data_IF_864378248814
#
_entry.id   IF_864378248814
#
_cell.length_a   1.000
_cell.length_b   1.000
_cell.length_c   1.000
_cell.angle_alpha   90.00
_cell.angle_beta   90.00
_cell.angle_gamma   90.00
#
_symmetry.space_group_name_H-M   'P 1'
#
loop_
_entity.id
_entity.type
_entity.pdbx_description
1 polymer ?
#
# COMPACT_ATOMS: atom_id res chain seq x y z
N UNK A 1 -4.36 14.10 26.18
CA UNK A 1 -3.99 12.73 24.96
C UNK A 1 -4.85 13.42 23.56
N UNK A 2 -4.36 13.15 22.79
CA UNK A 2 -5.01 13.43 21.65
C UNK A 2 -5.93 12.40 20.52
N UNK A 3 -6.85 12.75 20.51
CA UNK A 3 -7.22 12.37 19.58
C UNK A 3 -7.86 13.02 18.04
N UNK A 4 -7.93 12.17 17.63
CA UNK A 4 -7.91 12.48 15.37
C UNK A 4 -8.65 11.46 15.36
N UNK A 5 -9.75 12.56 14.13
CA UNK A 5 -10.57 12.00 13.31
C UNK A 5 -9.86 11.92 11.72
N UNK A 6 -9.41 10.33 11.15
CA UNK A 6 -8.88 10.07 10.23
C UNK A 6 -9.84 9.62 8.97
N UNK A 7 -9.31 10.22 7.91
CA UNK A 7 -10.47 10.33 6.60
C UNK A 7 -9.56 10.35 5.30
N UNK A 8 -9.58 8.78 4.84
CA UNK A 8 -9.11 8.31 3.78
C UNK A 8 -10.47 8.14 2.45
N UNK A 9 -9.56 8.96 1.52
CA UNK A 9 -10.78 8.35 -0.33
C UNK A 9 -9.69 8.16 -0.96
N UNK A 10 -8.59 7.56 -0.87
CA UNK A 10 -7.87 7.86 -2.18
C UNK A 10 -7.90 7.05 -3.45
N UNK A 11 -8.58 5.66 -3.11
CA UNK A 11 -8.49 4.83 -4.36
C UNK A 11 -10.27 4.53 -4.17
N UNK A 12 -10.42 2.96 -3.62
CA UNK A 12 -12.18 2.28 -3.91
C UNK A 12 -12.51 1.71 -2.18
N UNK A 13 -11.50 2.97 -1.51
CA UNK A 13 -12.36 2.62 0.17
C UNK A 13 -12.59 3.96 0.62
N UNK A 14 -13.82 4.28 0.84
CA UNK A 14 -14.32 5.18 1.77
C UNK A 14 -14.18 4.54 3.12
N UNK A 15 -13.31 5.31 4.24
CA UNK A 15 -13.12 5.11 5.92
C UNK A 15 -12.74 6.24 6.61
N UNK A 16 -13.12 5.90 7.64
CA UNK A 16 -12.73 6.70 8.79
C UNK A 16 -12.56 6.08 9.96
N UNK A 17 -11.47 6.58 10.87
CA UNK A 17 -11.37 5.97 11.71
C UNK A 17 -10.55 6.84 13.00
N UNK A 18 -10.99 6.60 14.38
CA UNK A 18 -10.50 7.26 15.70
C UNK A 18 -10.01 6.89 16.14
N UNK A 19 -8.04 7.50 16.33
CA UNK A 19 -6.84 6.96 16.83
C UNK A 19 -7.02 7.95 17.77
N UNK A 20 -6.25 7.90 18.83
CA UNK A 20 -6.23 8.26 20.43
C UNK A 20 -4.71 8.18 20.56
N UNK A 21 -3.93 8.83 21.58
CA UNK A 21 -2.67 8.67 22.01
C UNK A 21 -2.79 8.36 23.43
N UNK A 22 -1.86 7.17 23.57
CA UNK A 22 -1.99 6.37 24.71
C UNK A 22 -1.24 7.36 26.42
N UNK A 23 -0.17 8.16 26.09
CA UNK A 23 0.58 8.32 26.75
C UNK A 23 1.62 7.42 26.98
N UNK A 24 1.49 5.72 26.44
CA UNK A 24 2.68 4.80 26.75
C UNK A 24 3.47 4.51 25.69
N UNK A 25 5.03 5.64 25.84
CA UNK A 25 5.88 5.42 24.36
C UNK A 25 6.24 4.33 23.77
N UNK A 26 5.96 2.92 24.64
CA UNK A 26 5.73 1.68 23.60
C UNK A 26 4.80 1.33 22.94
N UNK A 27 3.57 1.87 23.11
CA UNK A 27 2.25 1.82 22.71
C UNK A 27 1.74 3.34 22.34
N UNK A 28 2.41 4.01 21.84
CA UNK A 28 1.54 5.20 21.83
C UNK A 28 0.24 5.63 21.03
N UNK A 29 -0.20 5.07 20.50
CA UNK A 29 -1.67 4.94 19.94
C UNK A 29 -2.73 3.78 20.42
N UNK A 30 -3.66 4.21 19.99
CA UNK A 30 -5.31 3.48 20.07
C UNK A 30 -5.99 3.66 19.29
N UNK A 31 -6.06 2.56 18.74
CA UNK A 31 -7.67 2.62 17.27
C UNK A 31 -8.51 2.70 18.46
N UNK A 32 -9.84 3.67 18.16
CA UNK A 32 -11.06 3.94 18.91
C UNK A 32 -12.49 2.66 18.16
N UNK A 33 -12.39 3.21 16.92
CA UNK A 33 -12.79 2.94 15.56
C UNK A 33 -12.00 2.67 14.60
N UNK A 34 -12.58 1.95 13.38
CA UNK A 34 -12.27 2.15 11.64
C UNK A 34 -12.98 1.18 11.20
N UNK A 35 -13.39 2.54 10.65
CA UNK A 35 -15.10 2.16 9.68
C UNK A 35 -14.60 1.95 8.59
N UNK A 36 -14.63 0.91 7.44
CA UNK A 36 -14.15 1.17 6.01
C UNK A 36 -15.45 0.69 5.35
N UNK A 37 -15.91 1.56 4.22
CA UNK A 37 -16.77 0.88 3.01
C UNK A 37 -15.84 0.55 1.89
N UNK A 38 -15.97 -0.88 1.49
CA UNK A 38 -14.93 -0.70 -0.06
C UNK A 38 -16.17 -0.85 -0.75
N UNK A 39 -15.73 -0.59 -2.10
CA UNK A 39 -16.29 -0.26 -3.46
C UNK A 39 -15.50 -1.68 -4.30
N UNK A 40 -14.99 -2.39 -3.98
CA UNK A 40 -14.39 -3.50 -4.94
C UNK A 40 -15.59 -4.55 -5.33
N UNK A 41 -16.93 -4.29 -4.44
CA UNK A 41 -17.91 -5.29 -5.43
C UNK A 41 -18.57 -4.24 -6.54
N UNK A 42 -18.17 -2.98 -6.68
CA UNK A 42 -18.85 -2.27 -7.85
C UNK A 42 -17.79 -2.30 -8.71
N UNK A 43 -16.63 -2.28 -8.51
CA UNK A 43 -15.36 -2.34 -9.88
C UNK A 43 -14.98 -3.10 -9.90
N UNK A 44 -15.57 -4.71 -9.65
CA UNK A 44 -15.44 -5.91 -10.13
C UNK A 44 -15.53 -6.19 -11.41
N UNK A 45 -16.80 -5.52 -11.56
CA UNK A 45 -17.70 -5.96 -12.86
C UNK A 45 -16.53 -5.19 -14.22
N UNK A 46 -15.85 -4.72 -13.78
CA UNK A 46 -14.92 -3.45 -14.56
C UNK A 46 -13.68 -4.31 -14.78
N UNK A 47 -13.14 -5.26 -13.54
CA UNK A 47 -11.74 -5.87 -13.36
C UNK A 47 -10.44 -4.86 -13.31
N UNK A 48 -11.13 -3.94 -12.10
CA UNK A 48 -10.32 -2.77 -12.10
C UNK A 48 -11.31 -1.57 -11.80
N UNK A 49 -10.59 -0.60 -10.81
CA UNK A 49 -11.13 0.62 -10.32
C UNK A 49 -11.39 1.60 -11.58
N UNK A 50 -12.48 1.76 -11.56
CA UNK A 50 -13.25 3.13 -11.98
C UNK A 50 -12.90 4.47 -11.98
N UNK A 51 -12.53 5.59 -11.84
CA UNK A 51 -12.26 6.67 -11.19
C UNK A 51 -13.61 7.36 -10.74
N UNK A 52 -14.34 7.45 -11.81
CA UNK A 52 -15.36 8.33 -11.47
C UNK A 52 -16.42 7.80 -10.70
N UNK A 53 -16.70 6.37 -10.98
CA UNK A 53 -17.49 5.67 -9.93
C UNK A 53 -16.81 5.92 -8.85
N UNK A 54 -15.52 5.37 -8.33
CA UNK A 54 -15.05 5.33 -7.12
C UNK A 54 -15.31 7.17 -6.54
N UNK A 55 -15.19 7.93 -7.08
CA UNK A 55 -15.59 9.27 -6.58
C UNK A 55 -16.98 9.53 -5.77
N UNK A 56 -18.05 8.89 -6.93
CA UNK A 56 -19.32 9.36 -6.72
C UNK A 56 -19.86 8.54 -5.66
N UNK A 57 -19.13 7.33 -5.44
CA UNK A 57 -19.17 6.47 -4.53
C UNK A 57 -18.97 7.00 -2.88
N UNK A 58 -17.76 7.59 -3.58
CA UNK A 58 -17.37 8.47 -1.80
C UNK A 58 -18.20 9.52 -1.26
N UNK A 59 -18.89 10.52 -2.15
CA UNK A 59 -19.69 11.21 -2.09
C UNK A 59 -21.21 10.60 -1.25
N UNK A 60 -21.32 9.29 -1.28
CA UNK A 60 -22.10 8.92 -0.62
C UNK A 60 -22.14 8.10 0.94
N UNK A 61 -21.04 7.88 0.66
CA UNK A 61 -20.64 7.01 1.78
C UNK A 61 -19.99 7.74 3.52
N UNK A 62 -19.72 8.80 2.33
CA UNK A 62 -18.33 9.81 3.82
C UNK A 62 -19.07 10.10 4.68
N UNK A 63 -20.22 10.63 5.11
CA UNK A 63 -21.17 11.00 6.10
C UNK A 63 -21.47 10.02 7.12
N UNK A 64 -22.06 8.78 6.31
CA UNK A 64 -22.37 8.46 7.36
C UNK A 64 -20.93 6.76 7.98
N UNK A 65 -20.39 7.00 7.01
CA UNK A 65 -18.78 6.37 7.60
C UNK A 65 -18.67 6.95 8.53
N UNK A 66 -18.53 8.50 8.57
CA UNK A 66 -18.02 9.10 9.56
C UNK A 66 -18.56 9.25 10.73
N UNK A 67 -20.07 9.19 10.71
CA UNK A 67 -20.81 9.12 11.98
C UNK A 67 -20.74 7.84 12.63
N UNK A 68 -20.41 7.06 11.50
CA UNK A 68 -20.46 5.51 12.59
C UNK A 68 -19.37 5.41 13.07
N UNK A 69 -17.84 6.07 12.54
CA UNK A 69 -16.66 5.70 13.38
C UNK A 69 -16.52 6.59 14.17
N UNK A 70 -17.22 7.51 14.84
CA UNK A 70 -17.72 8.94 15.90
C UNK A 70 -18.26 7.98 16.84
N UNK A 71 -19.40 7.43 16.48
CA UNK A 71 -20.09 6.19 17.34
C UNK A 71 -19.60 4.98 18.06
N UNK A 72 -18.94 4.61 16.79
CA UNK A 72 -18.24 3.56 17.29
C UNK A 72 -16.89 3.32 18.54
N UNK A 73 -16.47 4.92 18.45
CA UNK A 73 -15.25 5.50 19.46
C UNK A 73 -16.06 5.71 20.34
N UNK A 74 -17.60 5.78 20.53
CA UNK A 74 -18.10 5.96 21.59
C UNK A 74 -17.77 7.70 22.29
N UNK A 75 -17.76 8.36 20.92
CA UNK A 75 -17.49 9.75 21.64
C UNK A 75 -18.59 10.96 20.92
N UNK A 76 -18.44 11.92 21.29
CA UNK A 76 -18.72 13.24 20.29
C UNK A 76 -17.94 13.69 19.71
N UNK A 77 -18.41 14.62 18.15
CA UNK A 77 -17.64 15.57 17.48
C UNK A 77 -16.53 16.31 18.12
N UNK A 78 -17.16 17.20 19.07
CA UNK A 78 -16.57 18.32 20.16
C UNK A 78 -15.13 17.36 20.53
N UNK A 79 -15.03 16.24 20.92
CA UNK A 79 -14.53 15.66 21.79
C UNK A 79 -13.15 15.41 20.61
N UNK A 80 -13.00 15.25 19.39
CA UNK A 80 -11.77 15.41 18.76
C UNK A 80 -11.38 16.58 18.83
N UNK A 81 -9.89 16.39 18.85
CA UNK A 81 -8.69 17.63 18.96
C UNK A 81 -8.32 17.60 17.02
N UNK A 82 -8.12 17.03 16.34
CA UNK A 82 -7.90 16.94 15.00
C UNK A 82 -8.53 16.52 14.18
N UNK A 83 -8.62 16.93 12.48
CA UNK A 83 -9.23 16.01 11.81
C UNK A 83 -8.06 16.05 10.53
N UNK A 84 -7.50 14.66 10.81
CA UNK A 84 -6.50 13.87 9.54
C UNK A 84 -7.10 13.84 7.84
N UNK A 85 -6.58 13.89 7.01
CA UNK A 85 -7.45 13.50 5.50
C UNK A 85 -6.17 13.29 4.74
N UNK A 86 -6.18 12.29 3.91
CA UNK A 86 -5.17 12.02 2.68
C UNK A 86 -5.56 12.72 1.96
N UNK A 87 -4.64 13.85 1.50
CA UNK A 87 -4.12 14.51 0.35
C UNK A 87 -3.83 13.94 -0.80
N UNK A 88 -2.98 13.24 -0.80
CA UNK A 88 -2.71 12.50 -1.95
C UNK A 88 -1.35 11.63 -1.81
N UNK A 89 -0.50 10.99 -2.67
CA UNK A 89 -1.08 10.13 -3.89
C UNK A 89 -2.66 9.72 -4.11
N UNK A 90 -3.38 9.74 -4.79
CA UNK A 90 -4.53 9.11 -5.49
C UNK A 90 -5.44 9.38 -6.73
N UNK A 91 -6.47 8.87 -6.58
CA UNK A 91 -7.08 9.85 -8.02
C UNK A 91 -8.09 10.29 -7.40
N UNK A 92 -7.74 11.76 -8.36
CA UNK A 92 -8.07 13.26 -7.73
C UNK A 92 -9.27 13.27 -7.27
N UNK A 93 -10.03 12.97 -8.00
CA UNK A 93 -11.61 12.79 -7.78
C UNK A 93 -12.11 12.49 -6.41
N UNK A 94 -11.30 11.08 -5.94
CA UNK A 94 -11.78 10.49 -4.68
C UNK A 94 -11.00 11.19 -3.39
N UNK A 95 -9.91 11.64 -3.84
CA UNK A 95 -8.81 12.96 -2.81
C UNK A 95 -9.91 13.98 -2.63
N UNK A 96 -10.44 14.70 -3.60
CA UNK A 96 -11.19 16.34 -3.32
C UNK A 96 -12.69 15.84 -2.34
N UNK A 97 -13.34 14.44 -2.78
CA UNK A 97 -14.35 14.73 -1.76
C UNK A 97 -13.65 14.52 -0.38
N UNK A 98 -12.47 13.56 0.40
CA UNK A 98 -12.61 13.74 1.69
C UNK A 98 -11.54 14.72 1.78
N UNK A 99 -11.15 15.65 1.35
CA UNK A 99 -10.35 16.88 1.52
C UNK A 99 -11.62 18.19 1.58
N UNK A 100 -12.46 18.02 0.75
CA UNK A 100 -13.88 18.99 1.09
C UNK A 100 -14.22 18.60 2.19
N UNK A 101 -14.79 17.54 2.79
CA UNK A 101 -15.74 16.49 3.49
C UNK A 101 -14.50 16.88 5.14
N UNK A 102 -13.47 16.95 4.61
CA UNK A 102 -12.80 17.10 6.17
C UNK A 102 -12.17 18.71 6.91
N UNK A 103 -12.45 19.18 5.41
CA UNK A 103 -12.32 20.89 5.80
C UNK A 103 -13.53 21.73 6.27
N UNK A 104 -14.76 21.05 5.42
CA UNK A 104 -16.01 21.43 6.17
C UNK A 104 -16.05 21.16 7.69
N UNK A 105 -15.45 19.73 7.95
CA UNK A 105 -15.50 19.40 9.14
C UNK A 105 -14.79 20.31 9.95
N UNK A 106 -13.69 20.83 9.72
CA UNK A 106 -12.56 21.08 10.62
C UNK A 106 -12.95 22.52 11.00
N UNK A 107 -13.46 23.36 10.11
CA UNK A 107 -14.26 24.81 10.05
C UNK A 107 -15.48 24.40 10.73
N UNK A 108 -16.41 23.64 10.76
CA UNK A 108 -17.63 23.82 11.76
C UNK A 108 -17.33 23.48 13.31
N UNK A 109 -16.07 22.72 13.54
CA UNK A 109 -16.11 22.05 14.40
C UNK A 109 -14.37 22.89 15.64
N UNK A 110 -14.33 23.91 14.20
CA UNK A 110 -13.30 24.82 15.24
C UNK A 110 -11.78 23.49 15.36
N UNK A 111 -11.64 23.01 14.60
CA UNK A 111 -10.77 21.91 14.95
C UNK A 111 -9.45 22.20 13.83
N UNK A 112 -7.96 22.13 14.42
CA UNK A 112 -7.23 22.02 13.33
C UNK A 112 -7.22 20.94 11.81
N UNK A 113 -6.77 20.80 10.72
CA UNK A 113 -6.77 20.39 9.98
C UNK A 113 -5.23 19.32 9.45
N UNK A 114 -4.88 18.20 9.17
CA UNK A 114 -3.99 17.56 9.18
C UNK A 114 -3.98 17.02 7.64
N UNK A 115 -3.24 17.72 6.62
CA UNK A 115 -3.30 16.96 5.49
C UNK A 115 -2.45 16.00 5.37
N UNK A 116 -2.68 14.35 5.43
CA UNK A 116 -1.68 13.12 5.28
C UNK A 116 -1.04 12.90 3.76
N UNK A 117 -0.08 12.86 3.86
CA UNK A 117 0.51 11.47 2.59
C UNK A 117 0.01 10.02 2.67
N UNK A 118 -0.63 9.77 1.75
CA UNK A 118 -1.35 8.13 2.12
C UNK A 118 -0.13 7.40 2.30
N UNK A 119 0.95 7.43 1.60
CA UNK A 119 2.27 6.29 1.57
C UNK A 119 3.06 6.70 3.41
N UNK A 120 2.80 8.21 3.82
CA UNK A 120 3.11 7.58 5.38
C UNK A 120 1.91 6.91 5.81
N UNK A 121 1.13 7.16 5.88
CA UNK A 121 -0.44 6.82 6.46
C UNK A 121 -0.08 4.94 6.50
N UNK A 122 0.50 4.37 5.38
CA UNK A 122 1.33 2.88 5.29
C UNK A 122 2.44 2.60 5.96
N UNK A 123 2.92 3.58 6.63
CA UNK A 123 4.03 3.30 6.89
C UNK A 123 4.02 3.84 8.54
N UNK A 124 2.90 4.39 9.00
CA UNK A 124 3.06 4.81 10.43
C UNK A 124 1.57 3.18 10.76
N UNK A 125 1.17 2.72 9.71
CA UNK A 125 0.15 1.30 10.47
C UNK A 125 1.35 0.55 10.77
N UNK A 126 2.55 0.52 10.87
CA UNK A 126 3.43 -0.31 11.38
C UNK A 126 3.75 0.26 12.90
N UNK A 127 3.77 1.33 13.05
CA UNK A 127 4.13 1.99 14.66
C UNK A 127 2.53 1.75 15.20
N UNK A 128 1.59 2.05 13.86
CA UNK A 128 -0.12 2.19 14.90
C UNK A 128 -0.01 0.49 15.49
N UNK A 129 0.54 -0.74 14.87
CA UNK A 129 0.14 -1.89 14.80
C UNK A 129 1.42 -2.50 16.40
N UNK A 130 2.43 -1.97 16.08
CA UNK A 130 3.97 -3.45 16.43
C UNK A 130 4.22 -1.58 17.51
N UNK A 131 3.63 -0.54 17.84
CA UNK A 131 4.49 0.65 18.22
C UNK A 131 5.84 0.90 18.31
N UNK A 132 6.56 1.32 18.91
CA UNK A 132 8.09 1.28 18.60
C UNK A 132 8.98 0.23 18.14
N UNK A 133 9.21 0.42 16.88
CA UNK A 133 10.24 -0.79 16.22
C UNK A 133 11.71 0.14 15.95
N UNK A 134 12.83 -1.38 15.82
CA UNK A 134 14.44 -0.68 15.84
C UNK A 134 14.39 0.48 14.48
N UNK A 135 14.60 1.60 14.66
CA UNK A 135 15.13 2.05 13.91
C UNK A 135 16.69 2.91 13.72
N UNK A 136 17.07 3.02 12.30
CA UNK A 136 16.82 3.08 11.32
C UNK A 136 15.99 1.43 10.31
N UNK A 137 14.73 2.12 10.01
CA UNK A 137 14.25 0.77 9.45
C UNK A 137 14.26 0.99 8.18
N UNK A 138 13.80 -0.39 7.64
CA UNK A 138 13.72 -0.26 5.99
C UNK A 138 12.36 -0.43 5.70
N UNK A 139 11.38 0.41 4.99
CA UNK A 139 10.61 0.05 4.89
C UNK A 139 9.69 -0.18 3.47
N UNK A 140 9.20 -1.09 3.30
CA UNK A 140 8.69 -1.62 1.86
C UNK A 140 6.87 -1.54 2.00
N UNK A 141 6.98 -0.04 1.17
CA UNK A 141 4.73 0.06 0.88
C UNK A 141 4.73 -0.66 -0.86
N UNK A 142 4.10 -1.37 -1.01
CA UNK A 142 3.51 -2.44 -1.63
C UNK A 142 2.41 -2.12 -1.52
N UNK A 143 1.73 -1.58 -2.71
CA UNK A 143 -0.29 -1.86 -2.67
C UNK A 143 -0.76 -2.20 -4.35
N UNK A 144 -1.73 -1.89 -4.31
CA UNK A 144 -2.37 -1.83 -6.19
C UNK A 144 -1.43 -0.69 -6.93
N UNK A 145 -1.47 0.50 -6.33
CA UNK A 145 -0.62 1.78 -7.12
C UNK A 145 0.84 2.06 -6.51
N UNK A 146 0.91 1.28 -5.94
CA UNK A 146 2.30 2.27 -5.46
C UNK A 146 3.60 0.42 -4.67
N UNK A 147 4.35 0.24 -5.37
CA UNK A 147 5.87 -0.30 -4.90
C UNK A 147 6.82 0.63 -4.57
N UNK A 148 7.50 1.03 -3.29
CA UNK A 148 8.75 2.11 -2.90
C UNK A 148 9.01 1.76 -2.04
N UNK A 149 10.41 1.69 -2.11
CA UNK A 149 11.24 1.53 -0.22
C UNK A 149 11.75 2.84 0.16
N UNK A 150 11.20 3.03 1.36
CA UNK A 150 11.79 4.26 2.41
C UNK A 150 12.77 3.56 3.09
N UNK A 151 13.55 5.05 3.73
CA UNK A 151 14.41 4.64 4.70
C UNK A 151 13.68 5.28 5.86
N UNK A 152 13.24 4.68 7.38
CA UNK A 152 12.81 5.79 8.37
C UNK A 152 14.01 5.73 9.34
N UNK A 153 14.56 7.02 9.23
CA UNK A 153 15.95 6.61 10.38
C UNK A 153 15.17 7.48 11.78
N UNK A 154 14.26 8.24 11.83
CA UNK A 154 13.55 8.45 12.85
C UNK A 154 11.75 8.20 12.69
N UNK A 155 10.96 8.46 13.73
CA UNK A 155 9.38 8.48 13.10
C UNK A 155 9.32 10.17 12.85
N UNK A 156 8.41 9.53 11.72
CA UNK A 156 7.97 10.71 10.91
C UNK A 156 8.57 11.65 9.97
N UNK A 157 10.24 10.26 9.28
CA UNK A 157 11.23 11.32 8.59
C UNK A 157 10.95 10.07 7.34
N UNK A 158 10.62 10.10 6.58
CA UNK A 158 10.72 8.95 5.44
C UNK A 158 11.92 9.49 4.15
N UNK A 159 12.49 8.79 3.77
CA UNK A 159 13.44 8.96 2.65
C UNK A 159 13.12 7.41 1.82
N UNK A 160 12.37 8.05 0.45
CA UNK A 160 12.45 7.72 -0.16
C UNK A 160 14.03 7.00 -1.04
N UNK A 161 13.87 5.36 -1.09
CA UNK A 161 14.91 4.74 -1.36
C UNK A 161 15.16 4.64 -3.07
N UNK A 162 13.97 3.86 -3.32
CA UNK A 162 13.98 2.97 -4.85
C UNK A 162 12.01 3.16 -4.76
N UNK A 163 12.09 2.93 -5.77
CA UNK A 163 10.52 2.77 -6.12
C UNK A 163 10.33 1.50 -7.83
N UNK A 164 9.18 1.45 -7.99
CA UNK A 164 9.06 0.62 -9.48
C UNK A 164 9.23 1.44 -10.37
N UNK A 165 9.85 1.12 -11.28
CA UNK A 165 10.11 1.87 -13.01
C UNK A 165 8.60 1.67 -13.82
N UNK A 166 7.67 0.72 -13.36
CA UNK A 166 6.76 0.65 -14.06
C UNK A 166 5.61 0.06 -13.24
N UNK A 167 5.31 -1.29 -13.53
CA UNK A 167 3.60 -1.54 -13.10
C UNK A 167 4.19 -1.92 -11.46
N UNK A 168 3.21 -1.16 -10.20
CA UNK A 168 3.67 -1.51 -9.42
C UNK A 168 3.23 -3.38 -8.94
N UNK A 169 3.24 -3.83 -8.11
CA UNK A 169 3.34 -5.40 -7.75
C UNK A 169 2.02 -5.78 -8.18
N UNK A 170 1.06 -5.21 -7.24
CA UNK A 170 -0.41 -5.01 -6.86
C UNK A 170 -0.88 -5.20 -7.81
N UNK A 171 -0.56 -3.91 -8.94
CA UNK A 171 -1.07 -4.29 -10.50
C UNK A 171 -0.38 -4.98 -11.69
N UNK A 172 0.94 -5.54 -11.05
CA UNK A 172 0.80 -7.04 -11.68
C UNK A 172 0.22 -8.13 -11.56
N UNK A 173 -0.07 -8.31 -10.61
CA UNK A 173 -0.88 -9.18 -9.91
C UNK A 173 -2.41 -9.00 -10.83
N UNK A 174 -3.25 -8.10 -10.42
CA UNK A 174 -4.31 -8.00 -10.86
C UNK A 174 -4.20 -8.05 -12.74
N UNK A 175 -3.11 -7.63 -13.10
CA UNK A 175 -2.93 -7.83 -14.48
C UNK A 175 -2.79 -9.27 -15.30
N UNK A 176 -2.07 -9.94 -14.10
CA UNK A 176 -2.03 -11.51 -14.66
C UNK A 176 -3.39 -12.46 -14.42
N UNK A 177 -4.14 -12.01 -13.13
CA UNK A 177 -4.92 -12.39 -12.57
C UNK A 177 -6.42 -12.38 -13.42
N UNK A 178 -6.84 -11.28 -14.21
CA UNK A 178 -7.67 -10.50 -15.42
C UNK A 178 -6.58 -11.77 -16.48
N UNK A 179 -5.81 -12.11 -17.05
CA UNK A 179 -5.15 -12.40 -17.89
C UNK A 179 -5.88 -13.98 -17.91
N UNK A 180 -5.84 -14.47 -16.77
CA UNK A 180 -6.06 -15.82 -15.91
C UNK A 180 -7.77 -15.99 -16.17
N UNK A 181 -8.39 -15.10 -16.38
CA UNK A 181 -10.13 -14.99 -15.60
C UNK A 181 -10.09 -15.46 -14.26
N UNK A 182 -9.08 -15.00 -13.36
CA UNK A 182 -9.51 -15.09 -11.89
C UNK A 182 -9.98 -14.30 -11.44
N UNK A 183 -10.35 -13.06 -11.77
CA UNK A 183 -10.95 -12.04 -11.28
C UNK A 183 -10.13 -10.75 -10.72
N UNK A 184 -11.29 -9.61 -10.00
CA UNK A 184 -10.78 -8.76 -9.01
C UNK A 184 -11.10 -8.78 -7.92
N UNK A 185 -10.55 -8.56 -7.22
CA UNK A 185 -9.13 -7.81 -6.89
C UNK A 185 -8.15 -9.55 -7.05
N UNK A 186 -6.69 -9.12 -7.74
CA UNK A 186 -6.14 -10.72 -8.70
C UNK A 186 -5.32 -10.71 -8.01
N UNK A 187 -5.06 -10.01 -7.17
CA UNK A 187 -3.70 -10.40 -5.60
C UNK A 187 -4.51 -11.39 -4.38
N UNK A 188 -5.25 -11.41 -3.95
CA UNK A 188 -6.14 -12.44 -3.03
C UNK A 188 -6.19 -13.38 -3.83
N UNK A 189 -6.68 -13.23 -5.60
CA UNK A 189 -7.09 -14.61 -6.05
C UNK A 189 -5.80 -15.40 -6.50
N UNK A 190 -4.44 -14.53 -6.67
CA UNK A 190 -3.78 -15.95 -6.93
C UNK A 190 -3.19 -16.22 -5.95
N UNK A 191 -2.84 -15.45 -4.89
CA UNK A 191 -1.98 -15.92 -3.61
C UNK A 191 -3.48 -17.25 -3.13
N UNK A 192 -4.16 -17.47 -3.06
CA UNK A 192 -5.45 -18.40 -3.23
C UNK A 192 -5.12 -19.80 -4.19
N UNK A 193 -4.85 -19.40 -5.55
CA UNK A 193 -4.71 -20.34 -6.48
C UNK A 193 -3.42 -21.03 -6.03
N UNK A 194 -2.48 -20.21 -6.18
CA UNK A 194 -1.19 -20.44 -5.22
C UNK A 194 -0.77 -21.37 -5.00
N UNK A 195 -1.39 -21.08 -3.44
CA UNK A 195 -1.30 -22.69 -2.39
C UNK A 195 -1.09 -24.00 -2.84
N UNK A 196 -2.02 -24.20 -3.89
CA UNK A 196 -2.37 -25.62 -4.55
C UNK A 196 -1.09 -25.92 -5.87
N UNK A 197 -0.44 -24.83 -6.40
CA UNK A 197 0.65 -24.86 -7.48
C UNK A 197 2.06 -25.25 -6.80
N UNK A 198 2.74 -25.63 -8.07
CA UNK A 198 4.47 -26.25 -7.66
C UNK A 198 4.91 -24.65 -7.78
N UNK A 199 5.54 -23.57 -6.87
CA UNK A 199 6.65 -22.35 -7.68
C UNK A 199 8.02 -22.61 -8.31
N UNK A 200 7.76 -23.55 -8.84
CA UNK A 200 9.13 -24.35 -9.46
C UNK A 200 8.72 -24.62 -11.26
N UNK A 201 7.24 -24.30 -11.60
CA UNK A 201 6.36 -25.59 -12.57
C UNK A 201 6.76 -24.59 -13.82
N UNK A 202 6.64 -23.32 -13.78
CA UNK A 202 6.83 -22.61 -14.58
C UNK A 202 8.34 -21.46 -14.75
N UNK A 203 9.37 -20.99 -15.28
CA UNK A 203 10.21 -20.73 -15.63
C UNK A 203 9.98 -19.12 -15.90
N UNK A 204 9.87 -18.36 -15.06
CA UNK A 204 9.50 -16.65 -14.89
C UNK A 204 10.61 -15.98 -14.75
N UNK A 205 11.13 -15.39 -15.94
CA UNK A 205 12.14 -13.94 -15.62
C UNK A 205 12.10 -13.12 -14.71
N UNK A 206 13.47 -13.07 -13.94
CA UNK A 206 13.44 -12.38 -12.74
C UNK A 206 13.58 -11.02 -13.34
N UNK A 207 13.21 -9.93 -12.82
CA UNK A 207 13.77 -8.29 -13.48
C UNK A 207 15.29 -7.99 -13.24
N UNK A 208 16.32 -7.74 -14.22
CA UNK A 208 17.52 -7.91 -14.00
C UNK A 208 17.41 -6.09 -14.61
N UNK A 209 18.27 -5.53 -13.57
CA UNK A 209 18.73 -4.18 -13.60
C UNK A 209 19.95 -3.99 -13.67
N UNK A 210 20.60 -3.71 -15.55
CA UNK A 210 21.71 -2.99 -15.33
C UNK A 210 22.95 -1.83 -14.83
N UNK A 211 23.71 -1.85 -14.78
CA UNK A 211 24.40 -0.90 -14.52
C UNK A 211 24.53 0.48 -15.11
N UNK A 212 23.74 0.62 -16.40
CA UNK A 212 24.09 1.27 -17.22
C UNK A 212 22.86 2.28 -17.26
N UNK A 213 22.03 2.10 -16.20
CA UNK A 213 20.70 3.36 -15.77
C UNK A 213 20.58 4.27 -15.54
N UNK A 214 20.45 5.32 -16.70
CA UNK A 214 21.60 6.84 -16.47
C UNK A 214 19.87 7.95 -15.91
N UNK A 215 18.79 7.09 -15.29
CA UNK A 215 18.09 8.55 -14.87
C UNK A 215 19.05 8.68 -13.38
N UNK A 216 19.19 9.76 -13.00
CA UNK A 216 19.91 10.48 -12.04
C UNK A 216 18.75 10.02 -10.61
N UNK A 217 19.42 9.53 -9.59
CA UNK A 217 18.50 9.06 -8.17
C UNK A 217 17.72 10.61 -8.12
N UNK A 218 16.72 10.42 -7.52
CA UNK A 218 16.25 10.98 -6.34
C UNK A 218 17.05 11.93 -5.43
N UNK A 219 16.90 13.70 -5.70
CA UNK A 219 17.83 14.15 -4.82
C UNK A 219 17.78 14.21 -3.14
N UNK A 220 16.90 13.76 -2.38
CA UNK A 220 16.92 12.74 -1.44
C UNK A 220 17.70 11.56 -1.47
N UNK A 221 17.88 10.78 -2.66
CA UNK A 221 18.48 9.23 -2.68
C UNK A 221 20.05 10.08 -2.05
N UNK A 222 20.73 11.01 -2.55
CA UNK A 222 22.00 11.04 -2.20
C UNK A 222 21.98 11.75 -0.45
N UNK A 223 21.36 12.32 0.42
CA UNK A 223 21.16 12.60 1.44
C UNK A 223 21.06 10.64 2.47
N UNK A 224 20.66 9.62 1.56
CA UNK A 224 20.48 8.45 2.81
C UNK A 224 21.97 8.14 2.70
N UNK A 225 22.72 8.12 2.05
CA UNK A 225 24.33 7.57 1.26
C UNK A 225 24.34 6.48 1.07
N UNK A 226 23.11 6.31 0.25
CA UNK A 226 22.90 4.71 -0.82
C UNK A 226 23.57 5.18 -2.00
N UNK A 227 24.46 4.61 -2.26
CA UNK A 227 25.79 4.30 -2.88
C UNK A 227 24.76 4.62 -4.59
N UNK A 228 24.84 5.99 -5.22
CA UNK A 228 24.53 5.69 -6.84
C UNK A 228 24.96 4.44 -7.93
N UNK A 229 25.70 3.71 -7.15
CA UNK A 229 26.28 2.48 -8.13
C UNK A 229 25.61 1.46 -7.47
N UNK A 230 24.54 1.61 -6.40
CA UNK A 230 23.85 0.34 -5.85
C UNK A 230 22.45 0.76 -6.10
N UNK A 231 21.97 1.71 -6.82
CA UNK A 231 20.53 2.06 -6.47
C UNK A 231 19.60 1.42 -7.46
N UNK A 232 19.97 0.31 -8.49
CA UNK A 232 19.33 -0.74 -9.10
C UNK A 232 18.93 -2.23 -7.94
N UNK A 233 19.59 -1.78 -6.58
CA UNK A 233 19.41 -2.64 -6.04
C UNK A 233 18.39 -2.23 -4.97
N UNK A 234 17.75 -1.48 -4.86
CA UNK A 234 16.05 -0.70 -4.27
C UNK A 234 15.25 -0.32 -5.34
N UNK A 235 15.40 -0.43 -6.74
CA UNK A 235 14.38 -0.21 -7.87
C UNK A 235 13.41 -1.52 -8.10
N UNK A 236 12.74 -1.54 -8.33
CA UNK A 236 11.76 -2.62 -9.02
C UNK A 236 11.04 -2.34 -10.22
N UNK A 237 10.73 -3.57 -10.82
CA UNK A 237 9.96 -3.89 -12.38
C UNK A 237 9.01 -5.01 -12.44
N UNK A 238 7.86 -4.66 -12.96
CA UNK A 238 7.16 -6.15 -13.02
C UNK A 238 6.03 -6.03 -14.40
N UNK A 239 6.55 -4.76 -15.20
CA UNK A 239 5.58 -4.99 -16.48
C UNK A 239 6.40 -6.51 -17.15
N UNK A 240 7.56 -6.54 -17.47
CA UNK A 240 7.99 -7.67 -18.17
C UNK A 240 7.41 -9.16 -17.92
N UNK A 241 6.92 -9.40 -16.12
CA UNK A 241 6.56 -10.63 -16.30
C UNK A 241 5.10 -10.56 -16.60
N UNK A 242 4.48 -9.85 -16.63
CA UNK A 242 3.02 -9.77 -17.51
C UNK A 242 3.35 -10.47 -18.81
N UNK A 243 4.18 -9.90 -19.41
CA UNK A 243 4.91 -10.28 -20.99
C UNK A 243 5.36 -11.86 -21.02
N UNK A 244 5.47 -11.85 -20.11
CA UNK A 244 6.40 -13.49 -20.03
C UNK A 244 5.15 -14.38 -19.87
N UNK A 245 4.07 -14.27 -18.88
CA UNK A 245 2.81 -14.63 -19.19
C UNK A 245 2.11 -14.89 -20.11
N UNK A 246 2.45 -13.71 -20.59
CA UNK A 246 1.22 -13.48 -21.85
C UNK A 246 1.72 -14.68 -23.19
N UNK A 247 2.89 -14.45 -22.75
CA UNK A 247 4.01 -15.69 -24.19
C UNK A 247 4.04 -16.92 -23.63
N UNK A 248 3.71 -17.45 -22.59
CA UNK A 248 3.36 -18.51 -21.59
C UNK A 248 1.81 -18.36 -22.25
N UNK A 249 0.77 -18.44 -22.08
CA UNK A 249 -0.49 -18.34 -22.09
C UNK A 249 -0.81 -19.03 -23.84
N UNK A 250 0.23 -17.70 -24.76
CA UNK A 250 -0.55 -18.21 -26.24
C UNK A 250 0.27 -19.36 -26.55
N UNK A 251 1.66 -19.69 -25.97
CA UNK A 251 2.65 -20.93 -26.40
C UNK A 251 1.91 -22.17 -26.02
N UNK A 252 0.47 -22.11 -25.36
CA UNK A 252 -0.34 -22.91 -24.60
C UNK A 252 -1.78 -23.00 -25.22
N UNK A 253 -1.90 -22.11 -26.99
CA UNK A 253 -2.94 -21.90 -27.66
C UNK A 253 -4.50 -21.35 -26.67
N UNK A 254 -3.55 -20.72 -25.42
CA UNK A 254 -4.81 -19.96 -24.63
C UNK A 254 -5.23 -18.27 -24.85
N UNK A 255 -6.26 -18.23 -25.26
CA UNK A 255 -6.59 -16.93 -26.18
C UNK A 255 -6.44 -15.56 -24.84
N UNK A 256 -5.76 -15.04 -25.14
CA UNK A 256 -5.56 -13.97 -24.36
C UNK A 256 -6.66 -12.63 -24.39
N UNK A 257 -7.65 -12.40 -23.65
CA UNK A 257 -8.62 -11.32 -23.59
C UNK A 257 -8.11 -10.09 -23.38
N UNK A 258 -7.75 -9.34 -24.72
CA UNK A 258 -7.53 -7.56 -24.44
C UNK A 258 -8.78 -6.98 -24.35
N UNK A 259 -9.78 -7.22 -24.01
CA UNK A 259 -10.70 -6.50 -23.50
C UNK A 259 -11.26 -6.74 -22.16
N UNK A 260 -12.73 -6.34 -21.67
CA UNK A 260 -13.67 -6.53 -20.55
C UNK A 260 -13.73 -8.16 -19.84
N UNK A 261 -13.65 -8.44 -18.97
CA UNK A 261 -13.32 -10.04 -18.55
C UNK A 261 -14.80 -10.63 -19.06
N UNK A 262 -13.95 -11.53 -20.18
CA UNK A 262 -15.24 -12.31 -20.66
C UNK A 262 -14.69 -13.68 -19.92
N UNK A 263 -15.74 -14.12 -19.20
CA UNK A 263 -15.45 -15.31 -18.49
C UNK A 263 -15.43 -16.55 -19.81
N UNK A 264 -13.96 -17.01 -19.62
CA UNK A 264 -13.59 -18.22 -20.70
C UNK A 264 -13.91 -19.16 -19.96
N UNK A 265 -15.20 -20.22 -20.33
CA UNK A 265 -15.43 -21.51 -19.74
C UNK A 265 -13.91 -22.32 -20.54
N UNK A 266 -13.62 -22.59 -19.27
CA UNK A 266 -11.97 -23.57 -19.18
C UNK A 266 -10.96 -23.11 -20.60
N UNK A 267 -9.87 -22.68 -20.45
CA UNK A 267 -9.39 -22.53 -21.52
C UNK A 267 -8.44 -23.65 -21.16
N UNK A 268 -7.35 -24.40 -22.36
CA UNK A 268 -6.74 -25.18 -22.58
C UNK A 268 -5.62 -25.34 -21.43
N UNK A 269 -5.64 -24.70 -20.30
CA UNK A 269 -5.17 -25.04 -18.98
C UNK A 269 -5.77 -26.13 -18.13
N UNK A 270 -5.20 -26.97 -17.21
CA UNK A 270 -5.16 -27.34 -16.36
C UNK A 270 -5.69 -27.09 -15.25
N UNK A 271 -6.42 -27.41 -14.25
CA UNK A 271 -6.63 -26.27 -13.28
C UNK A 271 -5.17 -26.02 -12.38
N UNK A 272 -4.37 -27.39 -12.68
CA UNK A 272 -3.10 -27.35 -12.08
C UNK A 272 -2.18 -26.30 -12.40
N UNK A 273 -2.03 -26.77 -13.84
CA UNK A 273 -1.39 -25.44 -14.29
C UNK A 273 -1.43 -24.02 -14.36
N UNK A 274 -2.81 -23.88 -14.07
CA UNK A 274 -3.12 -22.53 -13.20
C UNK A 274 -2.90 -22.16 -12.49
N UNK A 275 -2.88 -23.20 -11.23
CA UNK A 275 -2.20 -23.40 -9.80
C UNK A 275 -0.46 -23.08 -9.73
N UNK A 276 0.12 -23.76 -10.79
CA UNK A 276 1.52 -23.66 -11.10
C UNK A 276 1.92 -22.15 -11.67
N UNK A 277 1.36 -21.84 -12.56
CA UNK A 277 1.33 -20.56 -12.98
C UNK A 277 1.47 -19.68 -11.98
N UNK A 278 0.34 -19.29 -11.38
CA UNK A 278 0.23 -18.53 -9.65
C UNK A 278 1.34 -18.61 -9.14
N UNK A 279 1.31 -19.54 -8.35
CA UNK A 279 2.66 -19.80 -7.80
C UNK A 279 4.01 -19.76 -8.34
N UNK A 280 4.36 -19.96 -9.45
CA UNK A 280 5.50 -19.36 -10.17
C UNK A 280 5.72 -18.03 -10.58
N UNK A 281 4.81 -17.62 -10.86
CA UNK A 281 4.29 -15.54 -10.46
C UNK A 281 4.44 -15.39 -9.17
N UNK A 282 3.74 -15.23 -8.42
CA UNK A 282 3.88 -14.99 -7.08
C UNK A 282 5.26 -15.14 -6.14
N UNK A 283 5.86 -16.14 -6.58
CA UNK A 283 6.80 -16.46 -6.13
C UNK A 283 7.92 -15.75 -6.87
N UNK A 284 8.61 -15.31 -7.81
CA UNK A 284 9.36 -14.33 -8.83
C UNK A 284 8.99 -12.76 -8.27
N UNK A 285 7.45 -12.44 -7.92
CA UNK A 285 7.06 -11.40 -7.37
C UNK A 285 7.98 -10.98 -6.25
N UNK A 286 7.66 -11.58 -5.08
CA UNK A 286 7.99 -11.94 -3.00
C UNK A 286 9.57 -12.02 -3.21
N UNK A 287 10.05 -13.16 -4.60
CA UNK A 287 11.49 -13.24 -4.13
C UNK A 287 12.36 -11.45 -4.72
N UNK A 288 11.51 -10.54 -5.85
CA UNK A 288 11.92 -9.56 -6.23
C UNK A 288 11.94 -8.70 -4.94
N UNK A 289 10.49 -8.78 -4.31
CA UNK A 289 10.40 -7.36 -3.31
C UNK A 289 11.63 -8.05 -2.02
N UNK A 290 11.07 -9.44 -1.66
CA UNK A 290 12.38 -9.21 -0.62
C UNK A 290 13.80 -9.03 -0.66
N UNK A 291 14.39 -9.62 -1.94
CA UNK A 291 15.64 -9.46 -1.93
C UNK A 291 16.06 -8.24 -1.74
N UNK A 292 15.35 -7.32 -2.37
CA UNK A 292 15.59 -5.65 -2.70
C UNK A 292 15.53 -5.22 -1.56
N UNK A 293 14.46 -5.63 -1.04
CA UNK A 293 14.35 -4.96 0.42
C UNK A 293 15.60 -4.98 1.40
N UNK A 294 15.67 -6.07 1.61
CA UNK A 294 17.02 -6.67 2.31
C UNK A 294 18.29 -6.26 2.11
N UNK A 295 18.56 -6.10 0.80
CA UNK A 295 19.40 -5.76 0.38
C UNK A 295 19.88 -4.20 0.77
N UNK A 296 18.83 -3.56 0.28
CA UNK A 296 18.81 -2.51 0.86
C UNK A 296 19.12 -2.38 2.30
N UNK A 297 18.57 -2.69 2.93
CA UNK A 297 17.77 -2.49 4.75
C UNK A 297 19.72 -2.72 5.10
N UNK A 298 20.33 -4.20 4.10
CA UNK A 298 21.81 -4.04 4.87
C UNK A 298 22.70 -2.86 4.16
N UNK A 299 22.59 -2.47 3.59
CA UNK A 299 23.57 -1.11 2.61
C UNK A 299 23.37 -0.15 3.47
N UNK A 300 22.07 0.35 3.95
CA UNK A 300 21.59 1.35 5.09
C UNK A 300 21.98 1.05 6.35
N UNK A 301 22.47 -0.14 6.62
CA UNK A 301 22.42 -0.45 8.19
C UNK A 301 21.46 -0.33 8.91
N UNK A 302 20.26 -0.83 8.40
CA UNK A 302 18.93 -0.75 8.84
C UNK A 302 18.87 -1.43 9.90
N UNK A 303 17.86 -1.34 11.37
CA UNK A 303 17.66 -2.53 12.14
C UNK A 303 16.59 -3.34 11.95
N UNK A 304 15.96 -2.85 11.21
CA UNK A 304 14.83 -3.79 11.08
C UNK A 304 14.13 -3.38 9.87
N UNK A 305 13.34 -4.29 9.61
CA UNK A 305 12.44 -4.12 8.16
C UNK A 305 11.35 -3.96 8.23
N UNK A 306 10.47 -3.38 7.78
CA UNK A 306 8.88 -2.94 7.67
C UNK A 306 8.35 -3.33 6.36
N UNK A 307 7.10 -4.45 6.52
CA UNK A 307 6.62 -4.25 5.21
C UNK A 307 5.11 -3.59 4.81
N UNK A 308 4.49 -2.82 4.49
CA UNK A 308 2.92 -2.21 4.32
C UNK A 308 2.12 -2.22 3.20
N UNK A 309 1.02 -1.39 3.26
CA UNK A 309 0.07 -1.76 2.26
C UNK A 309 -0.53 -3.13 1.87
N UNK A 310 -1.13 -2.82 0.37
CA UNK A 310 -2.12 -3.82 0.48
C UNK A 310 -1.50 -5.21 0.03
N UNK A 311 -0.45 -5.14 -0.85
CA UNK A 311 0.09 -6.58 -1.14
C UNK A 311 0.92 -7.29 -0.01
N UNK A 312 0.86 -6.40 1.05
CA UNK A 312 1.63 -6.81 2.56
C UNK A 312 0.72 -8.03 3.23
N UNK A 313 -0.29 -8.17 2.48
CA UNK A 313 -1.53 -9.26 2.99
C UNK A 313 -0.95 -10.32 2.60
N UNK A 314 -0.26 -10.56 1.51
CA UNK A 314 0.20 -11.86 0.56
C UNK A 314 0.64 -12.70 1.55
N UNK A 315 0.38 -13.69 1.59
CA UNK A 315 0.57 -14.97 2.31
C UNK A 315 2.20 -15.26 1.82
N UNK A 316 2.48 -15.53 1.20
CA UNK A 316 4.07 -15.77 0.85
C UNK A 316 4.92 -14.65 1.12
N UNK A 317 4.59 -13.75 0.93
CA UNK A 317 5.69 -12.93 1.28
C UNK A 317 5.59 -12.36 2.89
N UNK A 318 4.91 -12.26 3.49
CA UNK A 318 4.64 -12.54 4.85
C UNK A 318 5.51 -13.57 5.05
N UNK A 319 5.53 -14.88 5.17
CA UNK A 319 6.58 -15.86 4.92
C UNK A 319 8.25 -15.48 4.69
N UNK A 320 8.07 -15.16 3.58
CA UNK A 320 9.43 -15.36 2.58
C UNK A 320 9.95 -14.46 3.64
N UNK A 321 9.37 -13.13 3.92
CA UNK A 321 9.95 -11.78 4.45
C UNK A 321 10.41 -12.11 6.05
N UNK A 322 9.68 -13.02 6.57
CA UNK A 322 10.01 -13.25 8.22
C UNK A 322 10.73 -14.07 8.06
N UNK A 323 11.20 -15.44 7.17
CA UNK A 323 12.38 -16.56 7.19
C UNK A 323 13.76 -15.70 7.07
N UNK A 324 13.39 -14.53 5.87
CA UNK A 324 14.82 -14.03 5.15
C UNK A 324 15.02 -13.24 6.52
N UNK A 325 14.36 -12.28 7.13
CA UNK A 325 14.53 -11.88 8.44
C UNK A 325 15.12 -12.67 9.19
N UNK A 326 14.18 -13.76 9.77
CA UNK A 326 15.41 -14.64 10.83
C UNK A 326 17.03 -15.19 10.89
N UNK A 327 16.76 -15.15 9.47
CA UNK A 327 17.97 -15.80 8.78
C UNK A 327 19.07 -14.86 9.07
N UNK A 328 19.05 -13.72 8.90
CA UNK A 328 20.17 -12.23 8.41
C UNK A 328 20.27 -11.39 9.64
N UNK A 329 19.02 -11.95 11.22
CA UNK A 329 19.02 -11.56 12.45
C UNK A 329 18.16 -9.79 12.70
N UNK A 330 17.77 -9.36 11.30
CA UNK A 330 16.63 -8.19 11.30
C UNK A 330 15.31 -8.68 11.24
N UNK A 331 14.59 -8.11 12.68
CA UNK A 331 13.65 -8.28 12.78
C UNK A 331 12.36 -7.60 12.18
N UNK A 332 11.20 -8.48 11.56
CA UNK A 332 10.44 -7.65 10.19
C UNK A 332 8.62 -6.91 10.86
N UNK A 333 8.43 -6.62 10.83
CA UNK A 333 7.03 -5.92 11.17
C UNK A 333 6.23 -5.72 9.72
N UNK A 334 5.11 -6.34 10.16
CA UNK A 334 3.83 -6.26 9.22
C UNK A 334 2.46 -6.40 9.62
N UNK A 335 1.87 -4.96 9.72
CA UNK A 335 0.78 -4.71 10.43
C UNK A 335 -0.34 -6.08 9.71
N UNK A 336 -1.24 -6.11 10.73
CA UNK A 336 -2.54 -7.14 10.75
C UNK A 336 -3.11 -6.97 9.25
N UNK A 337 -3.82 -7.69 8.64
CA UNK A 337 -4.47 -8.12 7.67
C UNK A 337 -5.43 -6.41 7.44
N UNK A 338 -5.90 -5.77 8.51
CA UNK A 338 -6.78 -5.28 9.12
C UNK A 338 -6.41 -3.68 8.78
N UNK A 339 -4.79 -3.46 8.69
CA UNK A 339 -4.38 -2.90 8.76
C UNK A 339 -3.56 -2.64 7.40
N UNK A 340 -3.00 -3.52 6.66
CA UNK A 340 -2.28 -4.09 5.54
C UNK A 340 -3.06 -3.15 4.21
N UNK A 341 -4.59 -3.03 4.24
CA UNK A 341 -5.40 -2.70 3.14
C UNK A 341 -5.48 -0.71 3.45
N UNK A 342 -5.88 -0.23 2.76
CA UNK A 342 -6.33 1.55 2.72
C UNK A 342 -7.80 1.70 3.93
N UNK A 343 -7.12 1.99 4.73
CA UNK A 343 -8.01 2.22 6.03
C UNK A 343 -7.91 3.83 6.81
N UNK A 344 -8.67 4.32 7.44
CA UNK A 344 -8.33 5.75 8.10
C UNK A 344 -7.46 5.62 9.00
N UNK A 345 -7.19 4.30 10.09
CA UNK A 345 -6.85 4.22 11.15
C UNK A 345 -5.42 4.68 10.71
N UNK A 346 -4.53 4.50 9.67
CA UNK A 346 -3.21 5.08 9.25
C UNK A 346 -2.85 5.98 8.83
N UNK A 347 -3.99 6.77 8.01
CA UNK A 347 -4.42 7.95 8.28
C UNK A 347 -4.48 8.93 9.41
N UNK A 348 -5.35 8.41 10.60
CA UNK A 348 -5.06 9.22 11.94
C UNK A 348 -3.77 9.10 12.88
N UNK A 349 -3.16 8.13 12.74
CA UNK A 349 -1.71 7.88 13.36
C UNK A 349 -0.71 8.45 12.49
N UNK A 350 -0.88 8.86 11.17
CA UNK A 350 0.25 9.71 10.36
C UNK A 350 0.08 11.26 10.64
N UNK A 351 -1.78 11.82 10.85
CA UNK A 351 -1.48 12.90 11.84
C UNK A 351 -1.28 13.13 12.50
N UNK A 352 -1.65 12.02 13.73
CA UNK A 352 -1.13 12.10 15.05
C UNK A 352 0.22 12.50 15.68
N UNK A 353 1.01 11.68 14.57
CA UNK A 353 2.66 11.67 14.41
C UNK A 353 3.01 13.27 13.72
N UNK A 354 2.31 14.02 13.22
CA UNK A 354 2.23 15.29 12.36
C UNK A 354 2.00 16.26 14.04
N UNK A 355 0.79 15.84 14.55
CA UNK A 355 0.14 16.98 15.61
C UNK A 355 1.01 16.79 16.75
N UNK A 356 1.47 15.98 17.00
CA UNK A 356 3.44 15.40 18.00
C UNK A 356 4.31 16.22 18.36
N UNK A 357 4.27 17.08 17.09
CA UNK A 357 5.42 17.38 16.51
C UNK A 357 4.86 19.23 15.86
N UNK A 358 3.89 19.06 16.62
CA UNK A 358 3.23 20.57 16.46
C UNK A 358 2.53 21.43 15.05
N UNK A 359 2.80 20.09 13.93
CA UNK A 359 2.42 20.77 12.47
C UNK A 359 0.60 20.38 12.23
N UNK A 360 0.54 21.99 11.86
CA UNK A 360 -0.77 21.64 11.47
C UNK A 360 -1.15 21.90 9.56
N UNK A 361 -2.13 21.79 9.21
CA UNK A 361 -1.81 22.11 7.54
C UNK A 361 -2.92 23.55 7.74
N UNK A 362 -2.68 24.26 6.45
CA UNK A 362 -3.76 25.32 6.68
C UNK A 362 -5.04 24.62 5.83
N UNK A 363 -5.74 25.60 5.40
CA UNK A 363 -7.09 25.21 4.53
C UNK A 363 -7.13 25.17 3.18
N UNK A 364 -6.32 25.78 2.59
CA UNK A 364 -5.70 26.27 1.73
C UNK A 364 -5.17 25.14 0.76
N UNK A 365 -4.77 24.28 1.19
CA UNK A 365 -3.84 22.93 0.48
C UNK A 365 -4.98 22.97 -0.34
N UNK A 366 -4.86 21.52 -1.94
CA UNK A 366 -5.70 20.94 -2.26
C UNK A 366 -5.22 19.70 -2.28
N UNK A 367 -5.93 18.55 -3.32
CA UNK A 367 -6.01 17.30 -3.36
C UNK A 367 -4.82 17.77 -4.40
N UNK A 368 -3.81 16.25 -4.33
CA UNK A 368 -2.43 16.12 -5.61
C UNK A 368 -2.10 14.50 -5.87
N UNK A 369 -2.87 14.46 -6.78
CA UNK A 369 -2.86 13.21 -7.80
C UNK A 369 -1.47 12.01 -7.98
N UNK A 370 -0.52 13.08 -7.74
CA UNK A 370 0.95 12.82 -7.10
C UNK A 370 1.69 13.26 -6.68
N UNK A 371 1.38 13.48 -5.53
CA UNK A 371 2.46 14.03 -4.42
C UNK A 371 3.29 13.08 -3.84
N UNK A 372 4.76 14.06 -4.00
CA UNK A 372 5.77 13.13 -3.57
C UNK A 372 5.59 13.51 -2.01
N UNK A 373 6.16 12.31 -1.38
CA UNK A 373 6.51 12.50 0.24
C UNK A 373 7.88 12.82 0.32
N UNK A 374 7.89 14.14 1.26
CA UNK A 374 8.51 15.24 1.75
C UNK A 374 9.53 14.37 2.71
#
# INVERSE_FOLDING_TARGET
MATVLGIETSCDETAAAVVRTTGDPARPWQIRSNVIASQVDIHREWGGVVPELASRQHVRDICGVAERAIADAGLDWPALDAIAVTRGPGLVGSLLVGVSFAKSLAVSLEKPILAVHHLAGHIESIFLEHGAIPLPAAILVVSGGHTSLYLVPEPGVYRLIGRTRDDAAGEAFDKVAKLMGLGYPGGPAIDRVARQGRDDAVDLPRPKFTHADRNPPPPDLTATGFPPAARHLAEFSFSGLKTAVVRYLAQRGVPVATGPAVPTDAGPLSAQEVADLCASFQRVVVESLVDRTFEAARWLGAKSVGIAGGVSANSRLRRDAAERGARVGLPVYVPSLALSTDNAAMIAAAGLRRLERGETSPLDFNAEAALAIA
#
